data_IF_182870645904
#
_entry.id   IF_182870645904
#
_cell.length_a   1.000
_cell.length_b   1.000
_cell.length_c   1.000
_cell.angle_alpha   90.00
_cell.angle_beta   90.00
_cell.angle_gamma   90.00
#
_symmetry.space_group_name_H-M   'P 1'
#
loop_
_entity.id
_entity.type
_entity.pdbx_description
1 polymer ?
#
# COMPACT_ATOMS: atom_id res chain seq x y z
N UNK A 1 49.54 7.63 -5.63
CA UNK A 1 47.63 7.47 -6.09
C UNK A 1 47.26 8.31 -4.60
N UNK A 2 47.18 9.49 -5.04
CA UNK A 2 46.29 10.23 -3.63
C UNK A 2 44.75 9.65 -3.20
N UNK A 3 44.64 8.77 -2.30
CA UNK A 3 43.73 8.62 -2.34
C UNK A 3 42.22 9.63 -2.13
N UNK A 4 41.24 9.57 -2.46
CA UNK A 4 40.62 10.89 -3.21
C UNK A 4 39.70 10.37 -2.29
N UNK A 5 38.86 11.75 -1.66
CA UNK A 5 37.69 11.43 -0.73
C UNK A 5 36.67 10.79 -0.83
N UNK A 6 35.77 9.96 -0.62
CA UNK A 6 35.04 9.05 -0.24
C UNK A 6 33.84 9.75 -1.28
N UNK A 7 33.76 10.79 -1.38
CA UNK A 7 32.59 11.70 -2.00
C UNK A 7 33.28 12.26 -3.23
N UNK A 8 34.64 12.45 -3.24
CA UNK A 8 34.88 13.02 -5.14
C UNK A 8 34.73 11.30 -5.24
N UNK A 9 35.57 9.99 -4.78
CA UNK A 9 35.35 8.60 -5.71
C UNK A 9 34.29 8.52 -6.07
N UNK A 10 32.96 8.84 -5.32
CA UNK A 10 31.71 8.30 -5.58
C UNK A 10 31.08 9.54 -6.79
N UNK A 11 31.52 10.37 -6.91
CA UNK A 11 31.17 11.21 -7.78
C UNK A 11 32.10 11.25 -9.09
N UNK A 12 32.87 10.85 -9.14
CA UNK A 12 34.17 9.93 -10.75
C UNK A 12 33.13 8.84 -11.23
N UNK A 13 32.31 7.98 -10.65
CA UNK A 13 31.81 6.69 -10.75
C UNK A 13 30.16 7.34 -11.37
N UNK A 14 29.41 8.87 -11.26
CA UNK A 14 28.10 8.84 -11.16
C UNK A 14 27.78 9.17 -12.40
N UNK A 15 26.63 9.54 -13.13
CA UNK A 15 26.13 10.31 -14.31
C UNK A 15 25.63 11.50 -13.40
N UNK A 16 26.51 12.89 -14.15
CA UNK A 16 26.14 13.38 -13.75
C UNK A 16 26.23 15.08 -15.00
N UNK A 17 25.85 16.48 -14.73
CA UNK A 17 24.75 16.84 -13.38
C UNK A 17 23.41 16.47 -14.05
N UNK A 18 22.69 16.37 -13.04
CA UNK A 18 21.19 16.39 -13.34
C UNK A 18 20.14 17.73 -13.67
N UNK A 19 21.19 18.63 -13.03
CA UNK A 19 20.38 20.10 -13.16
C UNK A 19 21.32 21.14 -13.57
N UNK A 20 20.98 21.97 -13.93
CA UNK A 20 22.26 23.05 -14.79
C UNK A 20 22.68 23.69 -13.30
N UNK A 21 23.80 24.40 -13.84
CA UNK A 21 24.52 25.08 -12.58
C UNK A 21 23.97 25.64 -11.52
N UNK A 22 24.18 25.78 -10.32
CA UNK A 22 23.84 26.66 -9.56
C UNK A 22 24.44 27.16 -8.53
N UNK A 23 24.73 28.37 -7.71
CA UNK A 23 24.92 28.77 -6.36
C UNK A 23 23.56 28.82 -5.59
N UNK A 24 23.96 27.43 -4.99
CA UNK A 24 23.18 27.31 -3.63
C UNK A 24 23.24 27.59 -2.14
N UNK A 25 22.72 27.58 -1.22
CA UNK A 25 22.70 28.10 0.15
C UNK A 25 21.26 27.71 0.74
N UNK A 26 22.08 26.40 1.29
CA UNK A 26 20.62 26.23 2.37
C UNK A 26 20.52 26.65 4.12
N UNK A 27 21.17 27.48 4.17
CA UNK A 27 20.67 29.05 5.12
C UNK A 27 21.93 28.21 6.34
N UNK A 28 22.48 27.30 6.20
CA UNK A 28 23.76 26.85 7.60
C UNK A 28 25.13 27.45 6.42
N UNK A 29 25.40 28.02 8.00
CA UNK A 29 27.31 27.76 7.09
C UNK A 29 28.68 26.58 7.59
N UNK A 30 27.78 25.88 7.91
CA UNK A 30 28.61 24.24 8.95
C UNK A 30 27.82 23.23 9.04
N UNK A 31 28.45 22.02 8.93
CA UNK A 31 27.68 21.29 9.26
C UNK A 31 27.34 20.59 7.90
N UNK A 32 26.24 19.59 7.71
CA UNK A 32 26.16 18.49 6.39
C UNK A 32 25.03 19.17 5.84
N UNK A 33 24.26 20.13 5.78
CA UNK A 33 23.60 21.32 5.09
C UNK A 33 24.74 22.01 4.23
N UNK A 34 25.35 22.31 4.94
CA UNK A 34 26.54 23.60 4.11
C UNK A 34 27.24 22.80 3.07
N UNK A 35 27.51 21.82 3.65
CA UNK A 35 28.27 20.10 2.48
C UNK A 35 27.73 20.07 1.68
N UNK A 36 26.33 19.53 1.90
CA UNK A 36 25.22 19.69 0.82
C UNK A 36 25.51 20.72 -0.27
N UNK A 37 25.01 22.39 0.37
CA UNK A 37 24.90 23.10 -0.67
C UNK A 37 26.31 23.27 -1.40
N UNK A 38 27.52 22.95 -1.03
CA UNK A 38 28.46 22.77 -1.38
C UNK A 38 28.78 22.25 -2.74
N UNK A 39 28.87 20.74 -2.32
CA UNK A 39 28.32 19.54 -3.17
C UNK A 39 27.39 19.79 -4.48
N UNK A 40 25.82 20.59 -4.10
CA UNK A 40 25.11 20.68 -5.40
C UNK A 40 25.75 22.07 -5.93
N UNK A 41 26.40 23.26 -5.15
CA UNK A 41 26.95 24.16 -6.45
C UNK A 41 28.20 23.39 -7.01
N UNK A 42 29.04 22.59 -7.03
CA UNK A 42 29.84 21.27 -7.74
C UNK A 42 29.24 20.62 -8.63
N UNK A 43 28.01 19.99 -8.43
CA UNK A 43 27.27 19.19 -9.20
C UNK A 43 26.20 19.03 -8.97
N UNK A 44 25.19 19.50 -9.79
CA UNK A 44 23.78 19.70 -9.45
C UNK A 44 22.54 18.80 -9.80
N UNK A 45 22.91 17.59 -8.75
CA UNK A 45 22.29 16.50 -8.74
C UNK A 45 22.90 15.29 -9.60
N UNK A 46 22.84 13.82 -9.40
CA UNK A 46 23.59 12.94 -10.03
C UNK A 46 22.99 11.32 -9.98
N UNK A 47 23.37 10.56 -10.38
CA UNK A 47 23.03 9.48 -10.43
C UNK A 47 24.48 8.42 -9.71
N UNK A 48 24.14 7.26 -9.30
CA UNK A 48 25.44 6.55 -9.19
C UNK A 48 24.88 5.29 -9.40
N UNK A 49 25.94 4.36 -8.96
CA UNK A 49 25.67 2.85 -8.78
C UNK A 49 24.26 2.16 -10.24
N UNK A 50 24.48 2.39 -11.06
CA UNK A 50 23.33 2.59 -12.70
C UNK A 50 22.14 3.32 -11.73
N UNK A 51 22.02 4.41 -11.43
CA UNK A 51 20.68 4.87 -10.92
C UNK A 51 20.08 4.08 -9.99
N UNK A 52 20.83 3.22 -9.31
CA UNK A 52 20.52 2.75 -7.74
C UNK A 52 20.54 3.78 -6.82
N UNK A 53 20.92 4.53 -7.30
CA UNK A 53 21.11 6.16 -6.36
C UNK A 53 21.06 7.07 -6.90
N UNK A 54 20.31 7.89 -6.20
CA UNK A 54 20.06 9.19 -7.48
C UNK A 54 19.91 10.46 -6.18
N UNK A 55 20.98 11.51 -6.01
CA UNK A 55 20.67 12.76 -5.78
C UNK A 55 20.25 13.53 -6.55
N UNK A 56 19.22 14.71 -5.61
CA UNK A 56 18.07 15.66 -6.12
C UNK A 56 19.28 16.78 -6.85
N UNK A 57 18.61 17.28 -7.98
CA UNK A 57 19.08 18.50 -8.44
C UNK A 57 17.81 20.11 -7.42
N UNK A 58 18.62 20.70 -7.52
CA UNK A 58 18.30 22.16 -7.16
C UNK A 58 17.64 23.17 -8.01
N UNK A 59 16.56 23.56 -8.23
CA UNK A 59 16.16 24.69 -9.11
C UNK A 59 15.68 24.09 -9.55
N UNK A 60 15.08 25.12 -10.65
CA UNK A 60 13.38 24.73 -11.43
C UNK A 60 13.58 23.90 -12.43
N UNK A 61 14.77 23.65 -13.24
CA UNK A 61 14.93 22.84 -14.15
C UNK A 61 15.81 22.00 -14.05
N UNK A 62 15.86 20.89 -14.49
CA UNK A 62 16.70 19.50 -13.83
C UNK A 62 15.53 18.22 -14.30
N UNK A 63 16.32 17.10 -14.27
CA UNK A 63 15.77 15.64 -14.57
C UNK A 63 15.75 15.05 -12.83
N UNK A 64 14.29 14.72 -12.76
CA UNK A 64 14.21 14.08 -11.89
C UNK A 64 13.44 15.00 -10.48
N UNK A 65 13.58 14.27 -8.77
CA UNK A 65 13.16 15.19 -7.80
C UNK A 65 13.54 16.61 -7.89
N UNK A 66 13.08 17.58 -7.62
CA UNK A 66 14.14 19.06 -6.87
C UNK A 66 13.94 18.91 -5.73
N UNK A 67 15.22 19.13 -5.19
CA UNK A 67 15.44 19.37 -4.10
C UNK A 67 14.47 20.00 -2.96
N UNK A 68 14.19 21.85 -3.26
CA UNK A 68 12.94 21.75 -2.24
C UNK A 68 12.11 21.37 -2.41
N UNK A 69 11.30 20.80 -3.86
CA UNK A 69 9.64 20.42 -3.76
C UNK A 69 9.83 19.57 -2.69
N UNK A 70 11.03 18.63 -3.07
CA UNK A 70 10.85 17.00 -2.30
C UNK A 70 10.37 16.90 -0.90
N UNK A 71 11.34 18.60 -0.28
CA UNK A 71 11.23 18.69 1.34
C UNK A 71 9.99 19.76 1.76
N UNK A 72 9.05 19.54 0.72
CA UNK A 72 7.92 20.39 0.89
C UNK A 72 7.06 19.75 1.86
N UNK A 73 6.76 19.75 2.90
CA UNK A 73 5.57 19.16 3.39
C UNK A 73 4.63 18.36 2.71
N UNK A 74 3.64 19.30 1.75
CA UNK A 74 2.74 18.74 1.61
C UNK A 74 3.35 17.44 -0.43
N UNK A 75 3.94 17.41 -0.54
CA UNK A 75 4.94 16.84 -1.61
C UNK A 75 4.70 15.28 -1.36
N UNK A 76 5.32 14.60 0.60
CA UNK A 76 4.62 13.29 0.70
C UNK A 76 4.74 13.11 2.28
N UNK A 77 5.65 14.21 2.95
CA UNK A 77 6.13 14.08 4.16
C UNK A 77 4.75 14.30 5.23
N UNK A 78 3.89 15.09 4.91
CA UNK A 78 2.28 15.13 5.60
C UNK A 78 1.59 13.73 5.60
N UNK A 79 2.10 12.60 5.40
CA UNK A 79 1.69 11.72 4.78
C UNK A 79 2.06 10.91 5.84
N UNK A 80 3.42 10.93 6.92
CA UNK A 80 4.22 10.44 7.26
C UNK A 80 3.68 10.34 9.00
N UNK A 81 2.89 11.71 9.17
CA UNK A 81 2.34 12.67 10.33
C UNK A 81 3.35 12.42 11.64
N UNK A 82 4.60 13.44 10.89
CA UNK A 82 5.20 13.59 12.19
C UNK A 82 6.46 12.63 11.81
N UNK A 83 6.47 11.72 11.64
CA UNK A 83 7.74 10.44 11.55
C UNK A 83 9.11 11.22 10.79
N UNK A 84 8.53 11.80 9.57
CA UNK A 84 9.53 12.30 8.81
C UNK A 84 10.13 13.88 9.36
N UNK A 85 9.30 14.41 10.21
CA UNK A 85 9.89 15.78 10.98
C UNK A 85 12.10 16.10 11.17
N UNK A 86 11.95 16.93 10.72
CA UNK A 86 13.60 17.18 11.62
C UNK A 86 14.61 16.51 9.83
N UNK A 87 13.78 15.98 9.16
CA UNK A 87 14.72 15.11 7.85
C UNK A 87 14.79 16.36 7.13
N UNK A 88 15.81 16.38 5.90
CA UNK A 88 16.28 17.33 4.98
C UNK A 88 16.78 16.27 4.13
N UNK A 89 15.48 15.59 3.51
CA UNK A 89 16.24 14.87 2.20
C UNK A 89 16.82 15.03 0.99
N UNK A 90 18.06 14.56 0.54
CA UNK A 90 18.46 14.97 -0.75
C UNK A 90 18.75 14.45 -1.69
N UNK A 91 18.52 12.57 -1.33
CA UNK A 91 18.56 12.14 -2.12
C UNK A 91 18.08 10.77 -1.64
N UNK A 92 17.63 9.76 -3.14
CA UNK A 92 17.30 8.08 -2.18
C UNK A 92 17.90 7.30 -3.59
N UNK A 93 17.23 6.32 -2.40
CA UNK A 93 17.77 4.71 -3.79
C UNK A 93 16.70 4.50 -4.76
N UNK A 94 17.01 3.17 -5.24
CA UNK A 94 16.15 2.61 -6.33
C UNK A 94 14.65 1.76 -5.50
N UNK A 95 14.65 1.55 -4.30
CA UNK A 95 13.07 1.88 -3.38
C UNK A 95 12.74 2.74 -2.90
N UNK A 96 13.22 3.78 -3.06
CA UNK A 96 12.59 5.43 -2.22
C UNK A 96 13.15 5.25 -0.79
N UNK A 97 14.19 4.72 -0.23
CA UNK A 97 14.75 4.63 1.37
C UNK A 97 15.58 6.39 1.01
N UNK A 98 14.95 7.33 1.54
CA UNK A 98 15.50 8.55 2.02
C UNK A 98 17.33 8.51 2.28
N UNK A 99 17.78 9.45 1.91
CA UNK A 99 19.33 9.83 2.39
C UNK A 99 18.68 11.29 2.63
N UNK A 100 18.97 11.60 3.87
CA UNK A 100 18.52 13.07 4.28
C UNK A 100 19.68 13.35 5.21
N UNK A 101 19.44 14.63 5.59
CA UNK A 101 20.20 15.70 6.82
C UNK A 101 19.16 15.37 7.55
N UNK A 102 19.74 14.64 9.43
CA UNK A 102 18.78 14.82 10.56
C UNK A 102 19.53 16.12 11.17
N UNK A 103 18.51 17.20 11.63
CA UNK A 103 18.94 18.39 12.45
C UNK A 103 20.24 19.17 11.85
N UNK A 104 20.47 18.96 11.02
CA UNK A 104 22.11 19.96 10.74
C UNK A 104 22.95 19.26 11.40
N UNK A 105 22.75 17.57 12.12
CA UNK A 105 24.02 17.15 12.47
C UNK A 105 24.55 15.58 11.77
N UNK A 106 23.84 15.31 11.26
CA UNK A 106 24.30 13.78 10.85
C UNK A 106 23.19 13.65 9.36
N UNK A 107 23.45 12.57 8.84
CA UNK A 107 23.48 11.94 7.82
C UNK A 107 22.81 10.86 8.01
N UNK A 108 21.28 10.37 7.56
CA UNK A 108 20.73 9.22 8.42
C UNK A 108 20.38 8.49 6.50
N UNK A 109 19.96 7.24 7.27
CA UNK A 109 19.04 6.67 6.07
C UNK A 109 17.65 6.63 6.51
N UNK A 110 16.25 6.85 5.72
CA UNK A 110 15.23 6.42 6.46
C UNK A 110 14.40 5.61 5.50
N UNK A 111 13.82 5.18 5.83
CA UNK A 111 12.93 3.92 5.70
C UNK A 111 11.65 4.27 5.21
N UNK A 112 11.27 3.79 3.90
CA UNK A 112 10.05 4.70 4.02
C UNK A 112 8.60 3.40 3.99
N UNK A 113 8.97 2.33 4.60
CA UNK A 113 7.95 1.41 4.69
C UNK A 113 7.69 1.88 6.60
N UNK A 114 8.87 1.55 7.32
CA UNK A 114 8.53 1.69 8.58
C UNK A 114 9.06 2.96 9.29
N UNK A 115 9.46 4.10 8.49
CA UNK A 115 9.81 5.30 9.05
C UNK A 115 11.47 5.35 10.37
N UNK A 116 11.75 3.89 9.97
CA UNK A 116 12.89 4.26 10.90
C UNK A 116 14.06 4.98 10.51
N UNK A 117 14.96 5.47 11.27
CA UNK A 117 16.00 6.63 10.97
C UNK A 117 17.17 5.52 11.35
N UNK A 118 18.42 5.32 10.16
CA UNK A 118 19.58 4.33 10.61
C UNK A 118 20.31 5.59 10.47
N UNK A 119 21.23 5.87 11.86
CA UNK A 119 22.42 6.63 11.41
C UNK A 119 23.86 6.13 10.56
N UNK A 120 23.89 6.74 9.76
CA UNK A 120 25.13 6.91 8.35
C UNK A 120 26.01 7.45 9.57
N UNK A 121 26.52 8.96 9.52
CA UNK A 121 27.74 9.47 9.65
C UNK A 121 27.58 11.22 9.59
N UNK A 122 28.40 11.76 9.92
CA UNK A 122 28.13 12.78 10.33
C UNK A 122 28.52 14.03 9.32
N UNK A 123 28.76 14.03 8.13
CA UNK A 123 29.10 14.45 6.73
C UNK A 123 28.77 13.46 5.83
N UNK A 124 28.65 14.25 4.58
CA UNK A 124 29.03 13.39 2.71
C UNK A 124 29.87 12.86 2.68
N UNK A 125 31.06 12.97 3.11
CA UNK A 125 32.06 11.80 3.13
C UNK A 125 32.08 10.75 4.08
N UNK A 126 31.09 10.39 4.98
CA UNK A 126 30.99 9.61 5.78
C UNK A 126 29.72 8.74 5.15
N UNK A 127 28.47 9.50 4.52
CA UNK A 127 27.59 9.05 3.87
C UNK A 127 28.26 8.11 2.50
N UNK A 128 28.97 9.08 1.61
CA UNK A 128 30.02 8.45 0.16
C UNK A 128 30.84 7.14 0.41
N UNK A 129 31.65 7.28 1.61
CA UNK A 129 32.13 6.01 2.63
C UNK A 129 31.35 5.10 2.54
N UNK A 130 30.24 4.80 3.09
CA UNK A 130 29.10 4.22 3.45
C UNK A 130 28.31 3.38 2.47
N UNK A 131 28.41 4.56 1.54
CA UNK A 131 27.73 3.51 0.11
C UNK A 131 28.90 2.78 -1.18
N UNK A 132 30.17 3.02 -0.90
CA UNK A 132 31.04 2.15 -1.41
C UNK A 132 31.75 0.88 -0.65
N UNK A 133 31.50 1.40 0.27
CA UNK A 133 31.66 -0.25 1.62
C UNK A 133 30.75 -1.40 1.09
N UNK A 134 29.22 -0.98 0.40
CA UNK A 134 28.65 -1.83 0.15
C UNK A 134 27.70 -1.49 -0.90
N UNK A 135 27.88 -1.14 -2.65
CA UNK A 135 27.40 -0.78 -3.27
C UNK A 135 26.01 -1.46 -4.06
N UNK A 136 26.28 -2.74 -3.43
CA UNK A 136 25.22 -3.68 -3.89
C UNK A 136 23.53 -3.95 -3.00
N UNK A 137 24.03 -3.94 -1.67
CA UNK A 137 23.19 -3.51 -0.32
C UNK A 137 22.68 -2.09 -0.35
N UNK A 138 23.29 -1.54 0.35
CA UNK A 138 23.28 0.57 0.15
C UNK A 138 23.32 1.03 -0.92
N UNK A 139 23.81 0.57 -2.45
CA UNK A 139 23.42 1.40 -3.31
C UNK A 139 22.59 0.91 -4.19
N UNK A 140 22.19 -0.45 -4.14
CA UNK A 140 21.26 -0.92 -4.93
C UNK A 140 21.62 -1.39 -6.17
N UNK A 141 23.09 -1.41 -6.04
CA UNK A 141 23.80 -1.46 -7.89
C UNK A 141 23.53 -2.50 -8.48
N UNK A 142 23.55 -3.50 -7.68
CA UNK A 142 23.38 -5.28 -8.81
C UNK A 142 22.30 -5.12 -9.27
N UNK A 143 20.99 -4.81 -8.25
CA UNK A 143 19.30 -4.79 -8.89
C UNK A 143 19.42 -3.87 -9.66
N UNK A 144 19.55 -2.74 -9.78
CA UNK A 144 19.27 -1.83 -10.56
C UNK A 144 19.72 -1.63 -11.84
N UNK A 145 20.39 -2.61 -12.19
CA UNK A 145 21.62 -3.18 -13.12
C UNK A 145 20.57 -4.36 -13.88
N UNK A 146 20.43 -5.31 -13.40
CA UNK A 146 19.88 -6.71 -13.38
C UNK A 146 18.23 -5.96 -13.60
N UNK A 147 17.24 -4.83 -13.22
CA UNK A 147 16.21 -4.57 -13.43
C UNK A 147 16.17 -3.32 -14.55
N UNK A 148 16.98 -2.93 -14.90
CA UNK A 148 17.03 -2.09 -16.32
C UNK A 148 17.47 -2.58 -17.65
N UNK A 149 18.28 -4.08 -17.30
CA UNK A 149 18.72 -4.78 -18.71
C UNK A 149 17.91 -5.69 -19.10
N UNK A 150 16.85 -5.87 -18.00
CA UNK A 150 15.37 -6.74 -18.22
C UNK A 150 13.93 -5.77 -18.42
N UNK A 151 14.17 -4.66 -17.90
CA UNK A 151 13.15 -4.00 -17.88
C UNK A 151 13.17 -2.75 -18.49
N UNK A 152 14.03 -2.25 -18.90
CA UNK A 152 14.33 -1.30 -19.56
C UNK A 152 14.75 -0.06 -18.00
N UNK A 153 15.12 1.14 -18.89
CA UNK A 153 15.69 2.60 -17.74
C UNK A 153 14.49 2.89 -17.06
N UNK A 154 14.20 3.14 -15.87
CA UNK A 154 13.64 4.15 -15.22
C UNK A 154 13.63 5.35 -15.45
N UNK A 155 12.04 6.29 -15.56
CA UNK A 155 12.03 7.64 -15.77
C UNK A 155 13.06 8.12 -14.50
N UNK A 156 13.34 9.53 -14.64
CA UNK A 156 14.17 10.23 -13.57
C UNK A 156 13.48 10.45 -12.38
N UNK A 157 12.00 10.51 -12.24
CA UNK A 157 11.22 10.72 -11.21
C UNK A 157 10.49 9.26 -10.69
N UNK A 158 11.07 8.55 -11.30
CA UNK A 158 10.29 6.80 -10.76
C UNK A 158 11.15 6.03 -10.10
N UNK A 159 10.35 5.39 -8.96
CA UNK A 159 11.01 4.26 -8.24
C UNK A 159 10.60 3.10 -7.85
N UNK A 160 11.12 2.09 -8.08
CA UNK A 160 10.04 0.38 -7.56
C UNK A 160 9.88 0.45 -6.08
N UNK A 161 8.71 0.05 -6.42
CA UNK A 161 7.27 0.06 -5.14
C UNK A 161 7.33 -1.07 -5.18
N UNK A 162 7.08 -1.85 -3.83
CA UNK A 162 6.99 -3.98 -3.82
C UNK A 162 5.46 -3.40 -4.02
N UNK A 163 4.60 -4.56 -4.60
CA UNK A 163 3.59 -4.94 -4.70
C UNK A 163 2.81 -5.20 -3.06
N UNK A 164 3.92 -6.24 -2.59
CA UNK A 164 3.58 -6.99 -0.88
C UNK A 164 5.03 -6.00 -0.77
N UNK A 165 4.69 -4.92 0.49
CA UNK A 165 5.72 -4.69 1.25
C UNK A 165 6.81 -5.46 1.85
N UNK A 166 8.23 -4.59 1.81
CA UNK A 166 9.43 -5.95 2.24
C UNK A 166 9.21 -5.89 3.65
N UNK A 167 8.35 -4.98 4.55
CA UNK A 167 8.14 -5.23 5.82
C UNK A 167 7.36 -6.78 6.48
N UNK A 168 6.36 -6.27 5.43
CA UNK A 168 5.20 -7.72 5.27
C UNK A 168 5.53 -8.97 4.55
N UNK A 169 6.70 -9.25 4.26
CA UNK A 169 7.30 -10.39 4.11
C UNK A 169 7.01 -10.44 2.62
N UNK A 170 7.21 -8.88 1.46
CA UNK A 170 7.60 -8.85 0.31
C UNK A 170 9.03 -9.19 -0.20
N UNK A 171 9.43 -9.84 -1.39
CA UNK A 171 10.27 -10.34 -1.89
C UNK A 171 11.08 -9.06 -3.15
N UNK A 172 12.40 -9.32 -2.62
CA UNK A 172 13.03 -8.43 -3.95
C UNK A 172 13.17 -9.19 -5.31
N UNK A 173 11.58 -9.87 -5.59
CA UNK A 173 11.53 -10.33 -7.05
C UNK A 173 10.86 -9.49 -8.04
N UNK A 174 11.33 -9.28 -9.07
CA UNK A 174 10.58 -8.41 -10.14
C UNK A 174 9.50 -8.62 -9.99
N UNK A 175 8.56 -9.82 -10.20
CA UNK A 175 7.15 -9.33 -10.26
C UNK A 175 6.14 -8.61 -8.93
N UNK A 176 7.11 -8.69 -7.90
CA UNK A 176 7.00 -8.19 -6.41
C UNK A 176 7.24 -6.15 -6.64
N UNK A 177 7.37 -6.17 -7.93
CA UNK A 177 8.25 -4.41 -8.09
C UNK A 177 7.31 -4.27 -9.17
N UNK A 178 7.00 -2.34 -9.16
CA UNK A 178 6.58 -1.89 -9.79
C UNK A 178 7.05 -0.68 -10.01
N UNK A 179 7.74 -0.05 -11.19
CA UNK A 179 8.23 1.68 -11.29
C UNK A 179 6.83 2.41 -11.34
N UNK A 180 6.46 3.27 -10.42
CA UNK A 180 6.22 4.47 -10.21
C UNK A 180 6.75 6.06 -9.81
N UNK A 181 5.91 7.01 -10.03
CA UNK A 181 6.51 8.41 -9.77
C UNK A 181 6.47 8.12 -8.15
N UNK A 182 8.08 8.65 -7.80
CA UNK A 182 9.11 8.70 -6.51
C UNK A 182 7.60 9.43 -5.67
N UNK A 183 7.31 10.44 -5.60
CA UNK A 183 6.25 11.03 -4.60
C UNK A 183 5.37 9.99 -4.70
N UNK A 184 4.40 9.41 -5.33
CA UNK A 184 3.46 8.55 -5.45
C UNK A 184 3.77 7.23 -4.38
N UNK A 185 5.15 7.18 -4.45
CA UNK A 185 5.40 5.82 -3.62
C UNK A 185 5.84 6.18 -2.22
N UNK A 186 5.66 7.14 -2.11
CA UNK A 186 6.14 7.76 -0.49
C UNK A 186 5.09 7.84 0.05
N UNK A 187 3.80 8.66 -0.73
CA UNK A 187 2.52 9.02 -0.35
C UNK A 187 1.68 7.44 -0.16
N UNK A 188 2.08 5.96 -0.66
CA UNK A 188 1.13 5.06 -0.76
C UNK A 188 1.85 4.24 0.50
N UNK A 189 3.38 4.82 1.18
CA UNK A 189 3.60 3.77 2.06
C UNK A 189 3.40 4.77 3.41
N UNK A 190 3.83 6.12 3.45
CA UNK A 190 3.18 7.00 4.37
C UNK A 190 2.20 6.50 5.58
N UNK A 191 0.88 5.96 5.20
CA UNK A 191 -0.14 5.58 6.37
C UNK A 191 0.40 4.64 6.53
N UNK A 192 0.87 3.39 5.81
CA UNK A 192 1.50 2.16 6.51
C UNK A 192 2.49 2.20 7.20
N UNK A 193 3.49 3.62 7.46
CA UNK A 193 4.92 3.74 8.10
C UNK A 193 3.85 4.40 9.57
N UNK A 194 2.78 5.01 9.64
CA UNK A 194 1.84 5.26 10.69
C UNK A 194 1.69 3.99 11.73
N UNK A 195 1.18 3.31 11.01
CA UNK A 195 0.55 2.08 11.45
C UNK A 195 1.80 1.02 12.01
N UNK A 196 2.63 0.65 11.21
CA UNK A 196 3.63 0.17 11.98
C UNK A 196 4.62 0.19 12.68
N UNK A 197 5.29 1.57 12.93
CA UNK A 197 6.00 2.65 13.35
C UNK A 197 6.64 2.29 14.74
N UNK A 198 5.50 1.84 15.51
CA UNK A 198 5.66 1.75 16.90
C UNK A 198 5.35 0.12 17.40
N UNK A 199 4.75 -0.74 16.38
CA UNK A 199 5.02 -1.76 16.64
C UNK A 199 6.17 -2.90 16.76
N UNK A 200 6.19 -4.06 17.78
CA UNK A 200 7.06 -5.00 17.91
C UNK A 200 7.25 -5.49 16.52
N UNK A 201 8.73 -6.30 15.87
CA UNK A 201 8.97 -7.57 15.04
C UNK A 201 7.92 -8.22 15.43
N UNK A 202 7.21 -8.47 14.29
CA UNK A 202 6.50 -9.92 14.11
C UNK A 202 5.05 -9.36 14.73
N UNK A 203 4.58 -8.42 14.93
CA UNK A 203 3.10 -7.67 15.33
C UNK A 203 2.34 -8.09 13.98
N UNK A 204 1.20 -8.75 14.45
CA UNK A 204 0.17 -8.57 12.86
C UNK A 204 -0.46 -7.02 12.83
N UNK A 205 -0.42 -6.55 11.63
CA UNK A 205 -0.77 -5.29 11.21
C UNK A 205 -2.08 -5.31 10.01
N UNK A 206 -3.09 -5.04 10.74
CA UNK A 206 -4.69 -4.87 9.56
C UNK A 206 -4.21 -3.60 8.82
N UNK A 207 -3.49 -4.13 7.37
CA UNK A 207 -3.20 -2.95 6.72
C UNK A 207 -5.32 -2.40 6.10
N UNK A 208 -5.89 -1.76 6.92
CA UNK A 208 -7.28 -1.41 6.62
C UNK A 208 -7.37 -0.10 7.14
N UNK A 209 -7.37 1.19 6.50
CA UNK A 209 -7.57 2.41 7.03
C UNK A 209 -9.53 1.94 7.97
N UNK A 210 -9.30 2.16 9.28
CA UNK A 210 -10.54 2.89 9.84
C UNK A 210 -10.79 4.02 9.37
N UNK A 211 -11.51 4.05 8.06
CA UNK A 211 -12.50 4.67 7.62
C UNK A 211 -13.11 5.20 8.29
N UNK A 212 -13.37 5.09 9.96
CA UNK A 212 -15.08 5.29 10.69
C UNK A 212 -15.11 6.69 9.65
N UNK A 213 -16.43 6.37 9.29
CA UNK A 213 -17.26 7.39 8.81
C UNK A 213 -17.25 8.31 9.72
N UNK A 214 -16.91 9.99 9.64
CA UNK A 214 -16.98 11.00 10.35
C UNK A 214 -19.27 10.80 10.09
N UNK A 215 -19.45 10.58 11.08
CA UNK A 215 -21.10 10.40 11.14
C UNK A 215 -21.43 11.69 11.02
N UNK A 216 -21.87 12.02 9.92
CA UNK A 216 -22.19 13.47 9.18
C UNK A 216 -23.44 13.63 9.35
N UNK A 217 -24.12 14.33 10.31
CA UNK A 217 -25.93 13.91 10.51
C UNK A 217 -26.14 13.93 8.98
N UNK A 218 -27.16 13.62 8.61
CA UNK A 218 -27.98 13.14 7.50
C UNK A 218 -26.75 12.06 6.29
N UNK A 219 -26.23 11.70 6.71
CA UNK A 219 -25.36 10.43 6.29
C UNK A 219 -26.30 9.39 5.87
N UNK A 220 -26.11 8.82 5.09
CA UNK A 220 -26.94 7.48 4.79
C UNK A 220 -26.30 6.39 4.86
N UNK A 221 -25.07 6.70 5.33
CA UNK A 221 -24.49 5.54 5.87
C UNK A 221 -23.91 4.82 7.15
N UNK A 222 -24.48 3.95 7.81
CA UNK A 222 -24.34 3.56 9.44
C UNK A 222 -23.19 3.48 9.68
N UNK A 223 -22.69 2.05 8.88
CA UNK A 223 -21.71 1.59 9.11
C UNK A 223 -20.42 1.53 7.88
N UNK A 224 -19.25 1.17 8.32
CA UNK A 224 -18.32 1.13 6.83
C UNK A 224 -16.84 0.21 7.51
N UNK A 225 -17.08 -0.56 6.80
CA UNK A 225 -15.36 -1.31 6.65
C UNK A 225 -15.25 -1.82 5.56
N UNK A 226 -13.68 -1.60 4.84
CA UNK A 226 -12.40 -2.25 4.17
C UNK A 226 -12.07 -3.50 5.14
N UNK A 227 -11.97 -4.44 4.78
CA UNK A 227 -11.43 -5.82 5.14
C UNK A 227 -10.72 -6.82 3.87
N UNK A 228 -10.03 -7.60 5.00
CA UNK A 228 -8.93 -8.63 3.97
C UNK A 228 -9.55 -9.68 4.77
N UNK A 229 -10.18 -11.00 3.57
CA UNK A 229 -10.85 -11.79 4.60
C UNK A 229 -10.33 -13.26 3.67
N UNK A 230 -9.55 -14.03 4.41
CA UNK A 230 -9.21 -15.10 3.92
C UNK A 230 -10.23 -16.20 4.00
N UNK A 231 -10.70 -16.16 2.00
CA UNK A 231 -11.75 -16.87 1.73
C UNK A 231 -11.68 -18.24 1.75
N UNK A 232 -11.04 -19.32 2.21
CA UNK A 232 -11.17 -20.88 2.52
C UNK A 232 -12.42 -21.23 1.73
N UNK A 233 -12.01 -22.54 0.86
CA UNK A 233 -12.87 -23.05 0.01
C UNK A 233 -13.72 -22.10 -0.63
N UNK A 234 -13.20 -20.81 -1.29
CA UNK A 234 -13.80 -20.40 -2.77
C UNK A 234 -15.32 -19.33 -1.83
N UNK A 235 -14.91 -19.44 -0.15
CA UNK A 235 -16.10 -18.41 -0.10
C UNK A 235 -15.43 -17.97 1.56
N UNK A 236 -16.47 -16.70 1.79
CA UNK A 236 -16.35 -16.08 3.12
C UNK A 236 -18.20 -16.01 3.22
N UNK A 237 -18.14 -15.50 4.90
CA UNK A 237 -19.59 -15.44 5.20
C UNK A 237 -19.47 -13.83 6.06
N UNK A 238 -21.21 -13.10 5.72
CA UNK A 238 -21.32 -12.05 6.72
C UNK A 238 -22.59 -12.63 7.71
N UNK A 239 -22.33 -12.40 9.12
CA UNK A 239 -22.89 -13.02 10.13
C UNK A 239 -23.23 -12.38 11.02
N UNK A 240 -24.29 -12.03 11.92
CA UNK A 240 -24.15 -11.95 13.46
C UNK A 240 -22.72 -12.49 14.17
N UNK A 241 -22.68 -12.09 14.90
CA UNK A 241 -21.68 -12.67 16.02
C UNK A 241 -21.58 -13.59 16.90
N UNK A 242 -22.79 -14.02 17.11
CA UNK A 242 -23.40 -15.07 18.00
C UNK A 242 -23.69 -16.31 17.07
N UNK A 243 -24.28 -16.06 15.49
CA UNK A 243 -24.65 -17.06 14.79
C UNK A 243 -23.60 -18.11 14.68
N UNK A 244 -23.89 -19.16 14.57
CA UNK A 244 -23.30 -20.61 14.60
C UNK A 244 -23.78 -21.75 13.51
N UNK A 245 -23.00 -22.14 12.46
CA UNK A 245 -24.09 -22.86 11.26
C UNK A 245 -22.62 -23.89 11.01
N UNK A 246 -22.97 -24.94 10.49
CA UNK A 246 -22.61 -26.45 9.66
C UNK A 246 -22.94 -26.18 8.33
N UNK A 247 -22.29 -25.69 7.02
CA UNK A 247 -22.46 -26.04 5.91
C UNK A 247 -22.66 -27.38 4.91
N UNK A 248 -24.29 -27.14 4.79
CA UNK A 248 -24.57 -28.53 4.14
C UNK A 248 -24.16 -28.54 2.52
N UNK A 249 -24.57 -29.81 2.00
CA UNK A 249 -24.29 -30.38 0.55
C UNK A 249 -25.51 -28.96 -0.13
N UNK A 250 -26.53 -28.74 0.29
CA UNK A 250 -27.16 -27.64 -0.55
C UNK A 250 -26.84 -26.38 -0.32
N UNK A 251 -26.13 -25.95 0.68
CA UNK A 251 -25.64 -24.84 0.81
C UNK A 251 -24.23 -24.26 -0.07
N UNK A 252 -23.11 -25.45 -0.16
CA UNK A 252 -21.73 -25.82 -0.59
C UNK A 252 -22.09 -25.21 -2.31
N UNK A 253 -23.54 -26.27 -2.90
CA UNK A 253 -24.02 -26.18 -4.09
C UNK A 253 -24.04 -24.63 -4.43
N UNK A 254 -24.90 -23.95 -3.81
CA UNK A 254 -25.72 -22.53 -3.61
C UNK A 254 -24.33 -21.93 -3.89
N UNK A 255 -23.16 -21.71 -3.02
CA UNK A 255 -22.44 -20.89 -3.20
C UNK A 255 -21.81 -21.33 -4.29
N UNK A 256 -20.95 -22.54 -5.03
CA UNK A 256 -20.55 -22.90 -6.56
C UNK A 256 -21.41 -22.23 -7.68
N UNK A 257 -22.69 -22.47 -7.48
CA UNK A 257 -23.58 -22.08 -8.79
C UNK A 257 -24.15 -20.54 -8.56
N UNK A 258 -23.82 -20.02 -7.54
CA UNK A 258 -24.89 -18.69 -7.53
C UNK A 258 -24.12 -17.74 -6.61
N UNK A 259 -23.18 -17.99 -6.24
CA UNK A 259 -21.86 -17.57 -5.33
C UNK A 259 -22.63 -16.67 -4.10
N UNK A 260 -23.92 -17.11 -3.79
CA UNK A 260 -24.90 -16.53 -2.56
C UNK A 260 -25.52 -17.85 -2.16
N UNK A 261 -25.57 -18.02 -0.36
CA UNK A 261 -26.58 -18.88 0.12
C UNK A 261 -26.65 -18.04 1.35
N UNK A 262 -28.30 -18.25 2.13
CA UNK A 262 -28.24 -17.95 3.34
C UNK A 262 -28.83 -18.86 3.91
N UNK A 263 -28.81 -18.92 5.61
CA UNK A 263 -29.57 -19.30 6.42
C UNK A 263 -29.72 -17.82 8.01
N UNK A 264 -30.64 -18.50 8.90
CA UNK A 264 -30.57 -17.90 10.01
C UNK A 264 -29.52 -17.08 10.49
N UNK A 265 -28.89 -15.77 10.41
CA UNK A 265 -27.95 -15.07 11.44
C UNK A 265 -26.88 -15.48 9.95
N UNK A 266 -26.74 -15.48 9.14
CA UNK A 266 -25.86 -15.70 8.29
C UNK A 266 -25.75 -15.73 6.70
N UNK A 267 -25.21 -15.28 5.94
CA UNK A 267 -25.16 -15.03 4.38
C UNK A 267 -23.59 -15.73 4.06
N UNK A 268 -23.42 -16.83 3.29
CA UNK A 268 -22.00 -16.98 2.46
C UNK A 268 -22.33 -16.56 0.94
N UNK A 269 -20.50 -15.88 1.00
CA UNK A 269 -20.65 -15.31 -0.19
C UNK A 269 -19.57 -15.83 -0.85
N UNK A 270 -19.72 -16.82 -2.28
CA UNK A 270 -18.66 -17.16 -2.85
C UNK A 270 -17.85 -15.89 -3.16
N UNK A 271 -16.48 -16.81 -3.83
CA UNK A 271 -15.28 -16.32 -4.08
C UNK A 271 -14.69 -16.73 -5.28
N UNK A 272 -14.01 -16.29 -6.65
CA UNK A 272 -13.70 -16.64 -7.77
C UNK A 272 -12.04 -16.78 -7.34
N UNK A 273 -11.44 -16.59 -5.87
CA UNK A 273 -10.33 -16.64 -5.97
C UNK A 273 -9.99 -17.77 -4.17
N UNK A 274 -9.44 -18.99 -3.84
CA UNK A 274 -9.46 -19.44 -3.00
C UNK A 274 -7.99 -18.66 -1.59
N UNK A 275 -7.94 -17.39 -1.28
CA UNK A 275 -6.92 -16.34 -0.99
C UNK A 275 -7.35 -15.14 0.13
N UNK A 276 -6.71 -14.32 0.33
CA UNK A 276 -7.07 -13.12 1.00
C UNK A 276 -7.97 -12.49 -0.15
N UNK A 277 -9.62 -11.99 0.02
CA UNK A 277 -9.56 -10.97 -1.18
C UNK A 277 -10.47 -9.79 -0.22
N UNK A 278 -10.25 -8.79 -0.78
CA UNK A 278 -10.21 -7.31 -0.21
C UNK A 278 -12.27 -7.57 -0.35
N UNK A 279 -12.51 -7.17 0.70
CA UNK A 279 -14.28 -6.89 0.80
C UNK A 279 -14.56 -6.03 1.39
N UNK A 280 -15.26 -5.13 1.21
CA UNK A 280 -16.06 -3.54 1.57
C UNK A 280 -16.95 -4.22 2.29
N UNK A 281 -17.91 -3.67 3.54
CA UNK A 281 -18.75 -4.12 3.68
C UNK A 281 -19.25 -2.99 4.26
N UNK A 282 -20.61 -2.31 3.60
CA UNK A 282 -20.96 -0.75 3.80
C UNK A 282 -22.32 -0.87 4.25
N UNK A 283 -22.93 -0.30 5.58
CA UNK A 283 -24.28 -0.34 5.87
C UNK A 283 -24.59 0.47 5.66
N UNK A 284 -25.75 0.82 5.33
CA UNK A 284 -26.20 1.77 4.74
C UNK A 284 -27.92 2.25 5.26
N UNK A 285 -28.44 3.32 5.84
CA UNK A 285 -29.71 3.54 6.00
C UNK A 285 -31.07 3.03 5.30
N UNK A 286 -30.92 2.84 4.19
CA UNK A 286 -31.53 2.62 2.67
C UNK A 286 -30.96 2.19 1.51
N UNK A 287 -32.02 1.64 0.68
CA UNK A 287 -31.63 0.45 -0.22
C UNK A 287 -30.27 1.48 -1.51
N UNK A 288 -29.46 0.59 -1.73
CA UNK A 288 -28.75 1.32 -3.20
C UNK A 288 -29.06 1.34 -4.15
N UNK A 289 -29.06 2.44 -4.99
CA UNK A 289 -29.70 2.71 -6.58
C UNK A 289 -29.66 1.50 -7.43
N UNK A 290 -30.49 0.95 -8.04
CA UNK A 290 -30.20 -0.25 -9.07
C UNK A 290 -29.63 -0.17 -10.43
N UNK A 291 -28.42 0.55 -9.90
CA UNK A 291 -26.81 0.48 -11.19
C UNK A 291 -26.50 -0.80 -11.03
N UNK A 292 -26.25 -1.44 -11.76
CA UNK A 292 -25.04 -2.75 -11.90
C UNK A 292 -24.16 -2.38 -12.74
N UNK A 293 -23.61 -1.49 -13.92
CA UNK A 293 -22.95 -0.67 -14.83
C UNK A 293 -21.15 -1.20 -14.00
N UNK A 294 -20.37 -2.08 -14.62
CA UNK A 294 -19.34 -1.92 -14.36
C UNK A 294 -19.14 -3.18 -13.19
N UNK A 295 -20.44 -3.73 -12.80
CA UNK A 295 -19.95 -5.14 -11.64
C UNK A 295 -20.57 -6.19 -12.66
N UNK A 296 -19.38 -7.33 -12.48
CA UNK A 296 -19.33 -8.55 -13.37
C UNK A 296 -20.25 -9.80 -12.31
N UNK A 297 -20.85 -9.87 -11.24
CA UNK A 297 -21.72 -10.06 -10.93
C UNK A 297 -22.86 -9.94 -9.50
N UNK A 298 -23.85 -9.62 -9.72
CA UNK A 298 -24.95 -9.16 -8.21
C UNK A 298 -25.80 -9.96 -8.00
N UNK A 299 -25.46 -10.34 -6.22
CA UNK A 299 -26.28 -11.12 -5.24
C UNK A 299 -27.33 -10.51 -4.87
N UNK A 300 -28.19 -11.12 -4.13
CA UNK A 300 -29.06 -10.35 -2.54
C UNK A 300 -29.50 -11.46 -1.81
N UNK A 301 -29.77 -11.33 -0.83
CA UNK A 301 -29.73 -12.56 0.16
C UNK A 301 -30.49 -11.77 1.52
N UNK A 302 -30.76 -12.24 2.57
CA UNK A 302 -31.54 -11.62 3.55
C UNK A 302 -30.60 -12.13 4.67
N UNK A 303 -30.40 -10.76 5.86
CA UNK A 303 -29.74 -11.54 7.08
C UNK A 303 -30.63 -10.50 8.05
N UNK A 304 -30.68 -11.35 9.48
CA UNK A 304 -30.91 -11.16 10.42
C UNK A 304 -29.58 -10.98 11.20
N UNK A 305 -29.48 -9.91 12.49
CA UNK A 305 -28.69 -9.57 13.56
C UNK A 305 -29.63 -8.75 14.67
N UNK A 306 -29.06 -10.25 15.26
CA UNK A 306 -29.61 -9.77 16.55
C UNK A 306 -29.00 -9.20 17.60
N UNK A 307 -27.90 -9.41 17.30
CA UNK A 307 -26.56 -8.83 18.22
C UNK A 307 -26.59 -7.04 18.31
N UNK A 308 -26.57 -6.89 17.42
CA UNK A 308 -26.14 -5.45 16.35
C UNK A 308 -24.43 -5.41 16.16
N UNK A 309 -23.98 -6.67 16.04
CA UNK A 309 -22.73 -7.10 15.44
C UNK A 309 -22.59 -7.85 14.28
N UNK A 310 -21.54 -7.50 13.52
CA UNK A 310 -21.52 -8.38 12.22
C UNK A 310 -19.92 -8.77 12.29
N UNK A 311 -20.05 -10.07 12.11
CA UNK A 311 -18.39 -10.22 11.74
C UNK A 311 -18.46 -10.63 10.21
N UNK A 312 -17.08 -10.28 9.30
CA UNK A 312 -17.15 -11.27 8.18
C UNK A 312 -15.65 -12.16 8.11
N UNK A 313 -15.99 -13.12 8.08
CA UNK A 313 -14.72 -14.60 8.02
C UNK A 313 -14.96 -15.18 6.85
N UNK A 314 -14.01 -16.34 6.99
CA UNK A 314 -14.58 -18.01 7.31
C UNK A 314 -14.82 -19.00 8.29
N UNK A 315 -15.33 -18.91 8.79
CA UNK A 315 -15.88 -19.44 10.22
C UNK A 315 -14.88 -19.32 10.98
N UNK A 316 -14.34 -17.88 11.16
CA UNK A 316 -13.78 -17.80 12.50
C UNK A 316 -14.25 -16.71 13.04
N UNK A 317 -13.87 -17.42 14.32
CA UNK A 317 -15.34 -16.55 15.43
C UNK A 317 -14.28 -15.96 16.75
N UNK A 318 -13.40 -16.04 16.35
CA UNK A 318 -12.06 -15.94 17.32
C UNK A 318 -12.44 -13.75 17.85
N UNK A 319 -11.56 -13.66 18.73
CA UNK A 319 -11.81 -12.26 18.68
C UNK A 319 -11.27 -11.30 18.21
N UNK A 320 -10.29 -12.36 17.09
CA UNK A 320 -8.99 -11.29 16.49
C UNK A 320 -10.16 -10.68 15.27
N UNK A 321 -11.07 -11.34 14.88
CA UNK A 321 -12.19 -10.77 13.83
C UNK A 321 -12.76 -9.77 13.86
N UNK A 322 -12.75 -8.69 13.28
CA UNK A 322 -13.51 -7.13 13.42
C UNK A 322 -14.85 -7.37 13.60
N UNK A 323 -15.39 -6.60 14.67
CA UNK A 323 -16.99 -6.16 14.85
C UNK A 323 -16.80 -5.49 14.31
N UNK A 324 -18.01 -5.00 13.48
CA UNK A 324 -18.78 -4.10 12.85
C UNK A 324 -20.06 -3.85 13.89
N UNK A 325 -20.50 -2.96 14.32
CA UNK A 325 -21.39 -2.37 14.94
C UNK A 325 -22.55 -1.92 14.37
N UNK A 326 -23.68 -2.72 14.35
CA UNK A 326 -24.66 -2.12 13.47
C UNK A 326 -26.18 -2.36 14.36
N UNK A 327 -27.40 -1.41 14.10
CA UNK A 327 -28.63 -1.14 14.55
C UNK A 327 -28.57 -2.73 14.38
N UNK A 328 -29.35 -3.45 15.36
CA UNK A 328 -29.90 -4.73 15.30
C UNK A 328 -31.85 -4.76 14.52
N UNK A 329 -31.28 -5.98 13.80
CA UNK A 329 -32.10 -6.02 12.94
C UNK A 329 -32.64 -6.91 12.03
N UNK A 330 -33.51 -6.60 10.70
CA UNK A 330 -33.58 -7.41 9.43
C UNK A 330 -32.75 -6.58 8.29
N UNK A 331 -32.34 -7.16 8.01
CA UNK A 331 -31.01 -6.12 6.18
C UNK A 331 -31.62 -7.36 5.39
N UNK A 332 -31.99 -6.48 4.55
CA UNK A 332 -31.44 -7.02 3.06
C UNK A 332 -30.20 -6.68 2.59
N UNK A 333 -29.38 -7.76 1.91
CA UNK A 333 -28.14 -7.49 1.51
C UNK A 333 -27.94 -7.79 0.00
N UNK A 334 -26.91 -7.17 -0.23
CA UNK A 334 -26.01 -7.04 -1.49
C UNK A 334 -25.15 -7.53 -1.90
N UNK A 335 -24.77 -8.38 -2.49
CA UNK A 335 -23.51 -8.74 -3.01
C UNK A 335 -23.00 -7.95 -4.29
N UNK A 336 -22.03 -7.30 -4.14
CA UNK A 336 -21.44 -6.81 -5.81
C UNK A 336 -20.10 -7.34 -6.22
N UNK A 337 -19.77 -8.39 -7.05
CA UNK A 337 -18.58 -8.95 -6.87
C UNK A 337 -17.42 -8.09 -8.56
N UNK A 338 -16.45 -7.67 -8.31
CA UNK A 338 -15.74 -7.19 -9.82
C UNK A 338 -14.47 -7.84 -10.20
N UNK A 339 -13.78 -7.74 -11.31
CA UNK A 339 -12.96 -8.06 -11.16
C UNK A 339 -12.56 -9.23 -11.26
N UNK A 340 -13.95 -10.35 -11.87
CA UNK A 340 -13.44 -11.59 -12.09
C UNK A 340 -13.44 -12.10 -13.29
N UNK A 341 -12.88 -10.96 -14.62
CA UNK A 341 -12.64 -11.65 -15.68
C UNK A 341 -11.15 -11.54 -15.72
N UNK A 342 -10.92 -10.77 -14.56
CA UNK A 342 -9.19 -10.44 -14.47
C UNK A 342 -8.41 -11.38 -13.69
N UNK A 343 -8.95 -12.85 -13.50
CA UNK A 343 -8.55 -13.94 -12.71
C UNK A 343 -7.79 -14.84 -13.54
N UNK A 344 -6.28 -14.68 -13.25
CA UNK A 344 -5.64 -16.13 -14.15
C UNK A 344 -6.37 -17.28 -14.14
N UNK A 345 -5.26 -17.87 -15.14
CA UNK A 345 -5.94 -19.36 -15.66
C UNK A 345 -5.67 -20.19 -14.46
N UNK A 346 -4.77 -20.08 -13.39
CA UNK A 346 -4.21 -20.73 -12.41
C UNK A 346 -5.05 -20.83 -10.71
N UNK A 347 -6.33 -19.95 -11.44
CA UNK A 347 -7.09 -18.99 -10.22
C UNK A 347 -6.62 -18.09 -9.18
N UNK A 348 -5.20 -18.16 -9.38
CA UNK A 348 -4.39 -17.25 -8.31
C UNK A 348 -3.92 -16.06 -8.63
N UNK A 349 -3.98 -15.22 -9.26
CA UNK A 349 -3.77 -13.97 -9.19
C UNK A 349 -5.22 -13.17 -10.12
N UNK A 350 -5.66 -11.92 -9.66
CA UNK A 350 -6.91 -11.02 -10.33
C UNK A 350 -6.69 -10.14 -8.99
N UNK A 351 -7.75 -9.16 -10.06
CA UNK A 351 -8.47 -7.78 -9.03
C UNK A 351 -9.95 -8.40 -8.35
N UNK A 352 -10.51 -9.39 -7.89
CA UNK A 352 -11.57 -9.27 -7.11
C UNK A 352 -11.85 -8.95 -6.41
N UNK A 353 -12.82 -8.19 -6.47
CA UNK A 353 -13.05 -7.15 -5.05
C UNK A 353 -14.72 -7.47 -5.14
N UNK A 354 -15.39 -7.49 -3.59
CA UNK A 354 -16.67 -7.80 -3.01
C UNK A 354 -17.21 -6.61 -2.23
N UNK A 355 -18.39 -6.00 -2.77
CA UNK A 355 -18.48 -4.86 -2.04
C UNK A 355 -20.11 -5.54 -1.54
N UNK A 356 -20.16 -5.55 0.35
CA UNK A 356 -21.28 -6.14 0.59
C UNK A 356 -22.10 -4.84 1.32
N UNK A 357 -23.49 -4.53 0.81
CA UNK A 357 -24.25 -3.03 1.02
C UNK A 357 -25.26 -3.89 1.43
N UNK A 358 -25.45 -3.68 2.66
CA UNK A 358 -26.59 -3.99 3.78
C UNK A 358 -27.38 -2.57 4.15
N UNK A 359 -28.79 -2.38 3.85
CA UNK A 359 -29.61 -1.79 4.42
C UNK A 359 -31.00 -2.63 5.34
N UNK A 360 -31.76 -1.41 6.21
CA UNK A 360 -32.63 -2.69 6.60
C UNK A 360 -33.99 -2.74 5.38
N UNK A 361 -34.58 -4.15 5.48
CA UNK A 361 -35.09 -4.81 4.47
C UNK A 361 -35.30 -6.07 5.02
N UNK A 362 -36.47 -6.35 4.72
CA UNK A 362 -37.14 -7.95 5.08
C UNK A 362 -36.15 -9.07 4.71
N UNK A 363 -35.98 -9.96 5.49
CA UNK A 363 -35.28 -11.43 4.92
C UNK A 363 -35.91 -11.87 3.75
N UNK A 364 -34.95 -12.11 2.63
CA UNK A 364 -35.46 -12.97 1.87
C UNK A 364 -33.96 -13.99 1.21
N UNK A 365 -35.10 -15.25 0.06
CA UNK A 365 -34.18 -15.90 -0.03
C UNK A 365 -33.33 -15.70 -1.00
N UNK A 366 -31.91 -16.31 -0.88
CA UNK A 366 -31.12 -15.96 -2.16
C UNK A 366 -30.93 -15.80 -3.50
N UNK A 367 -31.04 -14.61 -4.14
CA UNK A 367 -31.18 -14.47 -5.55
C UNK A 367 -29.95 -13.99 -6.38
N UNK A 368 -29.96 -14.00 -7.38
CA UNK A 368 -28.68 -13.51 -8.46
C UNK A 368 -30.01 -12.56 -9.13
N UNK A 369 -29.57 -11.56 -9.13
CA UNK A 369 -29.48 -9.61 -9.90
C UNK A 369 -28.88 -9.48 -11.42
N UNK A 370 -27.44 -9.90 -11.07
CA UNK A 370 -26.51 -9.67 -12.15
C UNK A 370 -25.82 -11.29 -12.02
N UNK A 371 -25.69 -12.26 -13.50
CA UNK A 371 -24.82 -13.13 -13.79
C UNK A 371 -23.87 -13.15 -14.23
N UNK A 372 -22.55 -13.65 -13.58
CA UNK A 372 -21.55 -13.63 -14.45
C UNK A 372 -20.99 -14.19 -15.11
N UNK A 373 -21.03 -13.97 -17.14
CA UNK A 373 -21.26 -15.32 -18.26
C UNK A 373 -20.43 -16.56 -18.35
N UNK A 374 -19.11 -16.53 -17.49
CA UNK A 374 -18.02 -17.48 -17.43
C UNK A 374 -18.17 -18.33 -15.99
N UNK A 375 -18.04 -19.57 -16.45
CA UNK A 375 -17.25 -20.09 -15.25
C UNK A 375 -16.42 -19.21 -14.54
N UNK A 376 -15.68 -19.47 -13.14
CA UNK A 376 -15.11 -19.07 -12.35
C UNK A 376 -14.12 -20.51 -12.16
N UNK A 377 -12.62 -19.57 -12.68
CA UNK A 377 -11.61 -21.04 -11.69
C UNK A 377 -11.85 -21.80 -10.76
N UNK A 378 -12.44 -21.32 -9.31
CA UNK A 378 -12.22 -21.84 -8.00
C UNK A 378 -14.24 -22.60 -8.07
N UNK A 379 -14.47 -22.67 -9.15
CA UNK A 379 -16.45 -23.42 -9.36
C UNK A 379 -16.21 -24.98 -9.97
#
# INVERSE_FOLDING_TARGET
>A
MTDLRPLDQLLAGARAPLGPGIQLTLGHKTGPLAELAELLTRVNGFTAFNAGVQVFHAGTAGLGPELGRWNEPPTWKNTYAGLADGLFCFGQDLFGCQFAVADNREIVVFDPETAERTPVGAGLNDWAAWLLEDPAGRGAHQFATAWQDERGALGHDQRLIPLRMFTMGGTYDFDNLAAKDAVTCMRIRGPLAQTIHDLPDGAQVHLMADRAPAATPGSKQLAYAELDVFADYNSFMVQDETARFEPDRAWTKALITDMIAAREGVIGVGTARRTTVPVILDVRSEAPDDNFDGWDHVTEAGLHVETGKIIVSMLDYSDAVRRTAVPAGDYTVRVYAKGLSTISSDGIHGDDLYHVVLWPGAVQAPRIVVRHPKPLPGG
#
